data_IF_929044635719
#
_entry.id   IF_929044635719
#
_cell.length_a   1.000
_cell.length_b   1.000
_cell.length_c   1.000
_cell.angle_alpha   90.00
_cell.angle_beta   90.00
_cell.angle_gamma   90.00
#
_symmetry.space_group_name_H-M   'P 1'
#
loop_
_entity.id
_entity.type
_entity.pdbx_description
1 polymer ?
#
# COMPACT_ATOMS: atom_id res chain seq x y z
N UNK A 1 -15.80 6.81 8.37
CA UNK A 1 -15.54 6.65 9.22
C UNK A 1 -14.46 5.87 10.09
N UNK A 2 -13.59 5.54 10.57
CA UNK A 2 -12.62 5.70 11.11
C UNK A 2 -12.34 4.99 11.90
N UNK A 3 -12.32 3.49 12.19
CA UNK A 3 -12.13 1.86 12.76
C UNK A 3 -11.44 2.02 13.37
N UNK A 4 -10.58 2.40 14.30
CA UNK A 4 -9.03 2.37 14.61
C UNK A 4 -8.93 1.00 15.33
N UNK A 5 -8.21 0.18 14.62
CA UNK A 5 -8.58 -1.61 15.58
C UNK A 5 -7.17 -1.11 16.70
N UNK A 6 -7.15 -0.31 17.31
CA UNK A 6 -6.10 -0.56 18.41
C UNK A 6 -6.99 -1.18 19.79
N UNK A 7 -6.51 -1.94 20.22
CA UNK A 7 -6.72 -2.91 21.26
C UNK A 7 -7.76 -4.08 21.04
N UNK A 8 -7.03 -5.21 20.87
CA UNK A 8 -7.43 -6.34 22.27
C UNK A 8 -7.11 -7.64 21.46
N UNK A 9 -5.89 -8.39 21.66
CA UNK A 9 -5.29 -9.68 21.33
C UNK A 9 -6.45 -10.17 21.94
N UNK A 10 -7.39 -9.95 23.34
CA UNK A 10 -8.16 -11.42 24.37
C UNK A 10 -9.89 -10.45 24.41
N UNK A 11 -10.36 -9.95 23.76
CA UNK A 11 -11.53 -9.33 23.38
C UNK A 11 -12.77 -10.52 22.70
N UNK A 12 -13.59 -11.06 23.27
CA UNK A 12 -14.86 -11.87 22.57
C UNK A 12 -15.35 -11.24 21.21
N UNK A 13 -16.21 -11.88 20.08
CA UNK A 13 -16.72 -11.17 19.08
C UNK A 13 -17.52 -10.41 19.63
N UNK A 14 -18.46 -10.74 20.36
CA UNK A 14 -19.21 -9.43 21.03
C UNK A 14 -18.41 -8.29 21.32
N UNK A 15 -17.06 -7.98 22.65
CA UNK A 15 -16.65 -7.02 22.73
C UNK A 15 -16.37 -6.38 21.39
N UNK A 16 -15.80 -7.24 20.55
CA UNK A 16 -15.30 -6.30 19.17
C UNK A 16 -16.84 -5.57 18.66
N UNK A 17 -17.87 -6.28 18.44
CA UNK A 17 -18.51 -5.58 17.66
C UNK A 17 -19.47 -4.31 18.58
N UNK A 18 -19.46 -4.67 20.25
CA UNK A 18 -19.64 -3.75 21.02
C UNK A 18 -18.82 -2.12 21.34
N UNK A 19 -17.16 -2.71 20.36
CA UNK A 19 -16.15 -1.78 21.05
C UNK A 19 -16.49 -0.75 19.14
N UNK A 20 -17.07 -1.18 18.47
CA UNK A 20 -17.31 -0.98 17.00
C UNK A 20 -19.14 -0.03 17.16
N UNK A 21 -19.57 -0.32 17.66
CA UNK A 21 -21.07 -0.15 17.89
C UNK A 21 -20.76 1.50 19.00
N UNK A 22 -20.04 1.43 19.80
CA UNK A 22 -19.62 2.70 20.44
C UNK A 22 -18.57 3.64 19.76
N UNK A 23 -17.69 3.43 18.77
CA UNK A 23 -17.09 4.26 18.07
C UNK A 23 -18.25 5.30 17.08
N UNK A 24 -18.51 4.07 16.79
CA UNK A 24 -19.76 4.64 15.21
C UNK A 24 -20.89 6.13 15.88
N UNK A 25 -20.82 6.02 17.19
CA UNK A 25 -22.14 6.57 18.20
C UNK A 25 -21.68 7.79 17.90
N UNK A 26 -22.23 9.12 17.79
CA UNK A 26 -23.71 8.75 17.95
C UNK A 26 -24.52 8.34 16.13
N UNK A 27 -23.81 8.30 15.18
CA UNK A 27 -23.94 8.08 13.74
C UNK A 27 -25.45 6.44 13.67
N UNK A 28 -24.09 5.48 14.46
CA UNK A 28 -24.97 4.41 14.31
C UNK A 28 -25.43 4.00 15.77
N UNK A 29 -26.46 3.72 16.07
CA UNK A 29 -26.99 3.11 16.93
C UNK A 29 -26.91 1.85 17.51
N UNK A 30 -26.92 0.87 18.94
CA UNK A 30 -27.52 -0.20 18.40
C UNK A 30 -28.41 -1.19 18.44
N UNK A 31 -29.74 -0.32 18.59
CA UNK A 31 -30.83 -0.59 17.13
C UNK A 31 -30.87 -0.32 16.38
N UNK A 32 -30.42 0.87 15.56
CA UNK A 32 -30.17 0.76 14.36
C UNK A 32 -29.19 -0.29 13.89
N UNK A 33 -27.99 -0.26 14.74
CA UNK A 33 -27.12 -1.49 13.79
C UNK A 33 -27.92 -3.24 14.15
N UNK A 34 -28.52 -3.32 14.71
CA UNK A 34 -29.66 -4.51 15.17
C UNK A 34 -30.42 -4.35 13.74
N UNK A 35 -31.29 -3.40 13.40
CA UNK A 35 -32.23 -3.52 12.11
C UNK A 35 -31.39 -3.56 10.94
N UNK A 36 -30.06 -3.17 11.00
CA UNK A 36 -29.49 -3.33 9.55
C UNK A 36 -28.64 -4.72 9.38
N UNK A 37 -28.39 -5.76 10.63
CA UNK A 37 -27.60 -6.35 10.66
C UNK A 37 -28.96 -8.33 10.74
N UNK A 38 -30.09 -7.36 10.48
CA UNK A 38 -31.17 -8.60 10.74
C UNK A 38 -31.35 -9.08 11.95
N UNK A 39 -31.19 -8.55 12.70
CA UNK A 39 -31.74 -9.00 14.23
C UNK A 39 -32.34 -8.60 14.98
N UNK A 40 -33.08 -8.62 16.15
CA UNK A 40 -33.94 -8.08 16.97
C UNK A 40 -32.96 -7.50 17.70
N UNK A 41 -33.34 -6.78 18.90
CA UNK A 41 -32.22 -5.85 19.59
C UNK A 41 -32.13 -6.67 20.75
N UNK A 42 -32.83 -7.43 21.33
CA UNK A 42 -32.78 -8.59 22.10
C UNK A 42 -31.62 -9.44 21.97
N UNK A 43 -31.79 -10.14 20.34
CA UNK A 43 -30.76 -10.73 19.74
C UNK A 43 -29.16 -10.78 19.96
N UNK A 44 -29.06 -9.31 19.62
CA UNK A 44 -28.03 -8.53 19.48
C UNK A 44 -27.46 -8.27 20.64
N UNK A 45 -28.30 -7.86 21.22
CA UNK A 45 -27.60 -7.40 22.83
C UNK A 45 -27.38 -8.71 23.82
N UNK A 46 -28.09 -9.83 23.27
CA UNK A 46 -27.54 -11.45 24.10
C UNK A 46 -26.24 -11.79 23.40
N UNK A 47 -25.59 -11.31 21.96
CA UNK A 47 -24.76 -11.59 21.00
C UNK A 47 -23.54 -11.08 21.64
N UNK A 48 -23.38 -9.46 22.08
CA UNK A 48 -22.45 -8.60 22.51
C UNK A 48 -22.28 -8.92 23.83
N UNK A 49 -23.21 -9.46 24.46
CA UNK A 49 -23.22 -9.74 26.21
C UNK A 49 -22.51 -11.08 26.26
N UNK A 50 -22.32 -11.77 25.18
CA UNK A 50 -21.53 -13.46 24.86
C UNK A 50 -22.51 -14.62 25.63
N UNK A 51 -23.93 -14.00 25.73
CA UNK A 51 -24.75 -15.25 26.20
C UNK A 51 -25.26 -15.94 25.01
N UNK A 52 -24.79 -15.03 23.73
CA UNK A 52 -25.01 -16.33 22.42
C UNK A 52 -24.04 -15.71 21.88
N UNK A 53 -23.79 -16.96 20.70
CA UNK A 53 -22.17 -16.80 19.73
C UNK A 53 -23.40 -16.33 18.52
N UNK A 54 -22.40 -15.52 17.76
CA UNK A 54 -22.77 -14.75 16.21
C UNK A 54 -23.31 -16.01 15.36
N UNK A 55 -24.26 -16.08 14.38
CA UNK A 55 -24.38 -17.19 13.12
C UNK A 55 -22.78 -16.52 12.59
N UNK A 56 -22.52 -17.33 11.73
CA UNK A 56 -21.70 -16.67 10.65
C UNK A 56 -22.29 -15.95 9.11
N UNK A 57 -23.70 -16.41 8.87
CA UNK A 57 -24.40 -15.09 8.51
C UNK A 57 -24.76 -13.76 9.00
N UNK A 58 -24.97 -13.21 10.50
CA UNK A 58 -24.89 -12.24 11.49
C UNK A 58 -23.39 -11.33 11.34
N UNK A 59 -22.57 -12.60 11.77
CA UNK A 59 -21.07 -11.66 11.65
C UNK A 59 -20.79 -11.11 10.26
N UNK A 60 -21.39 -11.61 8.91
CA UNK A 60 -21.05 -11.24 7.34
C UNK A 60 -21.62 -10.16 7.60
N UNK A 61 -22.76 -9.81 8.03
CA UNK A 61 -23.86 -8.22 7.75
C UNK A 61 -23.67 -7.64 8.65
N UNK A 62 -22.81 -7.80 9.91
CA UNK A 62 -21.92 -6.69 10.78
C UNK A 62 -20.96 -6.54 10.13
N UNK A 63 -19.86 -7.58 9.50
CA UNK A 63 -18.99 -7.12 8.80
C UNK A 63 -19.15 -6.16 7.54
N UNK A 64 -19.98 -5.72 6.50
CA UNK A 64 -20.65 -4.91 5.97
C UNK A 64 -21.04 -3.96 6.68
N UNK A 65 -21.69 -4.17 6.93
CA UNK A 65 -22.04 -2.53 8.06
C UNK A 65 -20.95 -1.72 8.87
N UNK A 66 -20.04 -2.69 9.09
CA UNK A 66 -19.43 -1.67 9.46
C UNK A 66 -17.79 -1.30 8.88
N UNK A 67 -17.63 -2.24 7.37
CA UNK A 67 -16.60 -2.31 6.48
C UNK A 67 -15.36 -2.85 7.09
N UNK A 68 -15.35 -3.44 7.93
CA UNK A 68 -14.36 -4.38 8.82
C UNK A 68 -14.25 -5.93 8.28
N UNK A 69 -13.14 -6.65 8.18
CA UNK A 69 -12.64 -7.75 7.81
C UNK A 69 -13.81 -8.90 8.80
N UNK A 70 -14.55 -9.66 8.50
CA UNK A 70 -15.13 -10.90 9.21
C UNK A 70 -14.41 -11.87 10.03
N UNK A 71 -12.72 -11.93 9.43
CA UNK A 71 -11.73 -12.56 9.80
C UNK A 71 -11.26 -12.05 11.20
N UNK A 72 -11.37 -10.28 11.14
CA UNK A 72 -10.96 -9.53 12.50
C UNK A 72 -12.02 -9.74 13.83
N UNK A 73 -13.24 -9.72 13.25
CA UNK A 73 -14.65 -10.11 13.89
C UNK A 73 -14.33 -11.19 14.49
N UNK A 74 -14.28 -12.24 13.96
CA UNK A 74 -14.03 -13.81 14.55
C UNK A 74 -13.61 -13.84 15.36
N UNK A 75 -11.72 -13.52 15.07
CA UNK A 75 -10.29 -14.15 15.83
C UNK A 75 -9.79 -12.70 16.21
N UNK A 76 -9.89 -11.43 16.18
CA UNK A 76 -9.57 -10.32 16.30
C UNK A 76 -7.74 -10.15 15.82
N UNK A 77 -7.45 -10.97 14.96
CA UNK A 77 -6.16 -10.87 14.03
C UNK A 77 -6.15 -10.22 13.13
N UNK A 78 -5.74 -9.49 12.16
CA UNK A 78 -5.72 -8.97 11.37
C UNK A 78 -6.14 -10.25 10.29
N UNK A 79 -6.64 -9.55 8.95
CA UNK A 79 -6.74 -11.42 7.86
C UNK A 79 -5.75 -10.93 6.85
N UNK A 80 -5.09 -12.26 7.00
CA UNK A 80 -3.45 -13.04 5.87
C UNK A 80 -3.96 -12.59 4.82
N UNK A 81 -5.35 -12.21 4.44
CA UNK A 81 -5.69 -12.72 2.96
C UNK A 81 -6.37 -10.85 2.29
N UNK A 82 -6.09 -10.13 3.50
CA UNK A 82 -6.49 -9.00 3.75
C UNK A 82 -5.36 -8.25 2.43
N UNK A 83 -5.92 -7.87 1.05
CA UNK A 83 -4.98 -6.91 0.25
C UNK A 83 -4.99 -5.43 1.05
N UNK A 84 -4.13 -5.01 1.03
CA UNK A 84 -3.41 -4.23 1.19
C UNK A 84 -2.82 -2.88 0.17
N UNK A 85 -3.37 -1.71 -0.09
CA UNK A 85 -2.58 -1.21 -1.17
C UNK A 85 -2.32 0.18 -0.63
N UNK A 86 -0.89 0.07 -0.43
CA UNK A 86 0.01 1.16 0.48
C UNK A 86 0.40 2.18 -0.80
N UNK A 87 -0.56 2.82 -1.76
CA UNK A 87 -0.09 3.76 -2.61
C UNK A 87 -1.29 4.19 -2.68
N UNK A 88 -2.20 5.85 -2.76
CA UNK A 88 -3.56 6.29 -2.60
C UNK A 88 -3.15 7.12 -3.83
N UNK A 89 -2.21 7.85 -5.09
CA UNK A 89 -2.35 9.02 -5.38
C UNK A 89 -1.93 8.88 -6.94
N UNK A 90 -2.40 9.87 -7.84
CA UNK A 90 -2.18 10.10 -9.23
C UNK A 90 -1.36 10.72 -9.08
N UNK A 91 -0.55 11.33 -10.51
CA UNK A 91 0.32 12.37 -10.36
C UNK A 91 -0.67 13.19 -11.48
N UNK A 92 -1.12 14.42 -11.27
CA UNK A 92 -2.16 14.84 -12.97
C UNK A 92 -0.49 15.42 -13.56
N UNK A 93 -0.25 15.27 -14.83
CA UNK A 93 0.65 15.80 -15.46
C UNK A 93 0.09 17.58 -16.08
N UNK A 94 -1.15 17.52 -15.85
CA UNK A 94 -1.38 18.80 -16.77
C UNK A 94 -1.78 19.95 -15.71
N UNK A 95 -2.00 19.50 -14.46
CA UNK A 95 -2.30 21.16 -13.31
C UNK A 95 -0.46 20.61 -12.35
N UNK A 96 -0.17 19.37 -12.46
CA UNK A 96 1.04 19.49 -11.31
C UNK A 96 1.05 19.38 -10.08
N UNK A 97 -0.61 18.93 -9.80
CA UNK A 97 -1.50 18.47 -8.88
C UNK A 97 -1.17 16.86 -8.24
N UNK A 98 -1.76 16.35 -6.90
CA UNK A 98 -1.28 15.21 -6.75
C UNK A 98 -3.10 15.39 -6.55
N UNK A 99 -3.42 14.67 -7.65
CA UNK A 99 -5.00 13.93 -7.56
C UNK A 99 -5.14 12.33 -6.23
N UNK A 100 -6.28 12.23 -5.55
CA UNK A 100 -6.73 10.95 -5.38
C UNK A 100 -7.09 9.79 -5.88
N UNK A 101 -6.00 8.80 -6.45
CA UNK A 101 -5.89 7.78 -7.19
C UNK A 101 -7.94 7.39 -7.96
N UNK A 102 -8.11 7.61 -8.83
CA UNK A 102 -9.44 6.72 -8.86
C UNK A 102 -9.06 5.67 -8.82
N UNK A 103 -9.17 5.15 -7.82
CA UNK A 103 -9.05 3.59 -8.07
C UNK A 103 -9.98 2.71 -8.87
N UNK A 104 -10.78 2.85 -8.92
CA UNK A 104 -12.24 2.49 -9.88
C UNK A 104 -11.55 2.32 -11.31
N UNK A 105 -10.61 2.78 -11.89
CA UNK A 105 -9.78 3.16 -13.15
C UNK A 105 -8.77 1.52 -12.93
N UNK A 106 -8.39 1.08 -12.17
CA UNK A 106 -7.25 -0.07 -11.98
C UNK A 106 -7.91 -0.94 -11.00
N UNK A 107 -9.50 -0.58 -10.92
CA UNK A 107 -9.97 -2.65 -10.31
C UNK A 107 -9.71 -3.14 -11.03
N UNK A 108 -10.30 -3.15 -12.48
CA UNK A 108 -10.24 -4.85 -12.81
C UNK A 108 -8.82 -5.37 -13.09
N UNK A 109 -7.67 -4.68 -13.28
CA UNK A 109 -6.20 -5.38 -12.73
C UNK A 109 -5.90 -5.42 -11.47
N UNK A 110 -6.46 -4.47 -10.44
CA UNK A 110 -6.26 -5.06 -9.27
C UNK A 110 -6.82 -6.45 -8.42
N UNK A 111 -8.11 -6.38 -9.09
CA UNK A 111 -9.05 -7.93 -8.89
C UNK A 111 -8.22 -9.13 -9.82
N UNK A 112 -8.18 -8.63 -10.75
CA UNK A 112 -7.44 -10.00 -11.46
C UNK A 112 -5.60 -10.15 -10.68
N UNK A 113 -4.77 -9.25 -10.12
CA UNK A 113 -3.57 -9.36 -9.55
C UNK A 113 -3.99 -10.34 -7.77
N UNK A 114 -4.89 -9.79 -7.47
CA UNK A 114 -5.58 -10.31 -6.03
C UNK A 114 -5.68 -11.76 -6.57
N UNK A 115 -7.05 -12.32 -7.19
CA UNK A 115 -7.31 -13.56 -8.06
C UNK A 115 -6.08 -14.68 -8.06
N UNK A 116 -4.94 -13.64 -8.86
CA UNK A 116 -3.81 -14.71 -9.63
C UNK A 116 -3.07 -14.94 -8.12
N UNK A 117 -2.51 -14.27 -6.95
CA UNK A 117 -1.93 -14.25 -6.27
C UNK A 117 -2.95 -15.37 -4.94
N UNK A 118 -4.21 -15.19 -4.73
CA UNK A 118 -4.89 -15.88 -3.68
C UNK A 118 -5.01 -17.37 -4.62
N UNK A 119 -4.95 -17.53 -6.13
CA UNK A 119 -4.95 -19.12 -6.12
C UNK A 119 -3.64 -19.71 -6.48
N UNK A 120 -2.79 -18.56 -6.43
CA UNK A 120 -0.63 -19.49 -7.09
C UNK A 120 -0.52 -19.16 -5.61
N UNK A 121 -0.80 -18.81 -4.56
CA UNK A 121 -0.62 -19.04 -3.26
C UNK A 121 -1.63 -19.20 -2.06
N UNK A 122 -2.26 -20.18 -2.20
CA UNK A 122 -3.22 -20.46 -1.14
C UNK A 122 -3.09 -20.13 0.36
N UNK A 123 -2.15 -20.59 0.78
CA UNK A 123 -1.53 -19.84 2.21
C UNK A 123 -1.20 -18.62 2.04
N UNK A 124 -1.46 -17.82 3.09
CA UNK A 124 -0.75 -16.69 2.92
C UNK A 124 0.55 -16.52 3.65
N UNK A 125 1.79 -15.94 3.28
CA UNK A 125 3.25 -15.65 3.77
C UNK A 125 2.53 -14.65 5.06
N UNK A 126 3.62 -15.18 5.47
CA UNK A 126 4.31 -14.08 7.08
C UNK A 126 4.61 -12.69 6.51
N UNK A 127 3.79 -11.44 6.52
CA UNK A 127 4.47 -10.22 6.48
C UNK A 127 5.62 -9.97 6.99
N UNK A 128 7.00 -10.05 6.54
CA UNK A 128 8.54 -10.04 7.48
C UNK A 128 8.41 -8.41 6.92
N UNK A 129 8.72 -7.60 7.97
CA UNK A 129 9.12 -5.91 7.56
C UNK A 129 10.16 -6.08 6.86
N UNK A 130 10.22 -5.25 5.78
CA UNK A 130 11.85 -4.70 5.02
C UNK A 130 12.65 -4.32 6.19
N UNK A 131 13.96 -5.01 5.89
CA UNK A 131 14.92 -4.74 6.55
C UNK A 131 15.74 -3.05 5.93
N UNK A 132 15.68 -3.51 5.16
CA UNK A 132 16.10 -1.94 4.48
C UNK A 132 15.14 -0.84 4.57
N UNK A 133 15.56 0.61 5.10
CA UNK A 133 14.49 2.02 5.65
C UNK A 133 15.03 3.12 4.88
N UNK A 134 16.46 3.20 4.39
CA UNK A 134 16.88 4.46 3.71
C UNK A 134 17.46 4.08 2.33
N UNK A 135 17.20 5.08 1.35
CA UNK A 135 17.46 4.91 -0.21
C UNK A 135 19.27 4.84 0.09
N UNK A 136 20.24 4.88 0.92
CA UNK A 136 21.56 4.09 0.82
C UNK A 136 21.94 2.86 1.27
N UNK A 137 20.66 2.43 2.29
CA UNK A 137 20.96 1.15 2.61
C UNK A 137 19.90 0.34 1.47
N UNK A 138 19.38 1.12 0.97
CA UNK A 138 18.45 0.43 -0.58
C UNK A 138 19.37 -0.31 -1.83
N UNK A 139 20.21 1.53 -2.24
CA UNK A 139 21.55 1.03 -2.95
C UNK A 139 22.23 0.05 -2.66
N UNK A 140 22.73 -0.06 -1.40
CA UNK A 140 23.81 -1.12 -0.61
C UNK A 140 23.02 -2.18 -1.06
N UNK A 141 21.86 -2.65 -0.54
CA UNK A 141 21.23 -3.73 -0.94
C UNK A 141 20.84 -4.33 -2.46
N UNK A 142 20.66 -3.67 -3.29
CA UNK A 142 20.16 -3.84 -4.37
C UNK A 142 21.70 -3.66 -5.16
N UNK A 143 23.04 -3.23 -4.89
CA UNK A 143 24.30 -3.06 -5.72
C UNK A 143 24.61 -1.95 -6.63
N UNK A 144 25.95 -2.07 -7.12
CA UNK A 144 26.00 -1.27 -7.89
C UNK A 144 25.72 -1.62 -9.16
N UNK A 145 25.28 -0.14 -10.20
CA UNK A 145 24.58 -0.42 -11.32
C UNK A 145 23.11 -1.06 -11.04
N UNK A 146 22.44 -1.54 -10.24
CA UNK A 146 20.85 -1.92 -9.88
C UNK A 146 20.01 -1.31 -10.82
N UNK A 147 19.97 0.05 -11.58
CA UNK A 147 19.39 0.86 -12.58
C UNK A 147 19.06 -0.29 -13.19
N UNK A 148 20.26 -0.53 -14.16
CA UNK A 148 20.29 -1.29 -15.34
C UNK A 148 19.07 -2.37 -15.14
N UNK A 149 18.88 -3.80 -13.95
CA UNK A 149 17.96 -4.69 -13.75
C UNK A 149 17.47 -4.41 -12.12
N UNK A 150 16.73 -3.47 -12.46
CA UNK A 150 16.05 -3.06 -11.30
C UNK A 150 15.17 -3.55 -10.86
N UNK A 151 14.35 -3.90 -11.77
CA UNK A 151 12.65 -5.12 -11.13
C UNK A 151 13.71 -6.28 -10.79
N UNK A 152 14.34 -7.05 -11.77
CA UNK A 152 14.95 -8.41 -11.39
C UNK A 152 15.68 -8.01 -10.23
N UNK A 153 16.32 -6.84 -9.64
CA UNK A 153 17.41 -6.55 -8.31
C UNK A 153 16.24 -6.60 -7.07
N UNK A 154 14.81 -5.56 -7.12
CA UNK A 154 13.52 -5.80 -6.57
C UNK A 154 13.50 -7.11 -6.16
N UNK A 155 13.20 -8.12 -6.78
CA UNK A 155 12.35 -9.52 -6.82
C UNK A 155 13.59 -10.35 -5.92
N UNK A 156 14.42 -10.07 -6.39
CA UNK A 156 16.02 -11.16 -6.01
C UNK A 156 15.84 -10.69 -4.67
N UNK A 157 16.14 -9.21 -4.44
CA UNK A 157 16.96 -8.92 -3.13
C UNK A 157 15.94 -8.84 -2.03
N UNK A 158 14.78 -8.16 -2.15
CA UNK A 158 13.95 -7.84 -1.49
C UNK A 158 12.30 -8.64 -1.33
N UNK A 159 12.36 -9.38 -2.20
CA UNK A 159 11.46 -10.54 -2.23
C UNK A 159 9.86 -9.87 -2.60
N UNK A 160 10.05 -8.80 -3.19
CA UNK A 160 9.00 -8.06 -3.89
C UNK A 160 8.90 -8.21 -5.13
N UNK A 161 7.42 -8.62 -5.73
CA UNK A 161 7.61 -9.58 -6.83
C UNK A 161 7.48 -7.79 -8.13
N UNK A 162 7.68 -7.64 -9.00
CA UNK A 162 7.20 -6.97 -10.48
C UNK A 162 6.78 -7.31 -11.11
N UNK A 163 5.32 -6.99 -11.24
CA UNK A 163 4.30 -7.01 -12.26
C UNK A 163 4.22 -5.86 -13.72
N UNK A 164 4.43 -6.20 -14.77
CA UNK A 164 3.60 -5.65 -15.50
C UNK A 164 2.28 -5.83 -16.28
N UNK A 165 1.53 -4.88 -15.78
CA UNK A 165 0.00 -5.10 -16.24
C UNK A 165 -0.80 -4.18 -17.22
N UNK A 166 -1.32 -4.54 -18.10
CA UNK A 166 -2.19 -3.49 -19.00
C UNK A 166 -3.47 -3.10 -18.29
N UNK A 167 -4.14 -1.81 -18.53
CA UNK A 167 -5.06 -1.59 -18.08
C UNK A 167 -5.07 -0.79 -16.67
N UNK A 168 -3.78 -1.18 -16.27
CA UNK A 168 -3.23 0.29 -15.20
C UNK A 168 -3.38 1.45 -15.44
N UNK A 169 -3.91 2.15 -14.81
CA UNK A 169 -3.91 3.71 -15.07
C UNK A 169 -2.48 4.57 -14.25
N UNK A 170 -1.95 3.73 -13.12
CA UNK A 170 -1.35 3.84 -12.41
C UNK A 170 -0.50 3.08 -11.82
N UNK A 171 1.09 3.41 -11.34
CA UNK A 171 1.69 2.13 -10.77
C UNK A 171 1.09 1.97 -9.37
N UNK A 172 1.14 0.82 -8.85
CA UNK A 172 0.57 0.63 -7.43
C UNK A 172 1.54 -0.56 -6.81
N UNK A 173 1.56 0.06 -5.18
CA UNK A 173 2.22 -0.87 -4.59
C UNK A 173 1.07 -1.93 -3.75
N UNK A 174 1.15 -2.86 -3.57
CA UNK A 174 0.12 -3.99 -3.18
C UNK A 174 0.99 -5.00 -1.88
N UNK A 175 0.22 -5.29 -0.59
CA UNK A 175 0.41 -6.43 -0.31
C UNK A 175 -0.48 -7.55 -0.24
N UNK A 176 -0.57 -8.56 -1.07
CA UNK A 176 -1.74 -10.07 -0.99
C UNK A 176 -1.55 -11.17 -0.61
N UNK A 177 -1.88 -11.27 0.32
CA UNK A 177 -1.64 -12.63 0.99
C UNK A 177 -0.19 -12.72 1.42
N UNK A 178 0.03 -11.81 2.38
CA UNK A 178 1.63 -11.51 3.11
C UNK A 178 2.49 -11.46 2.32
N UNK A 179 2.20 -11.37 0.43
CA UNK A 179 3.51 -11.22 -0.21
C UNK A 179 3.43 -9.88 -0.82
N UNK A 180 4.36 -8.92 -0.81
CA UNK A 180 4.31 -7.30 -1.70
C UNK A 180 4.74 -7.44 -3.23
N UNK A 181 4.25 -6.87 -3.57
CA UNK A 181 4.30 -6.46 -5.30
C UNK A 181 4.16 -5.26 -5.66
N UNK A 182 4.68 -4.53 -6.52
CA UNK A 182 4.92 -3.89 -7.14
C UNK A 182 4.12 -3.86 -8.45
N UNK A 183 2.82 -3.31 -9.17
CA UNK A 183 2.55 -3.53 -10.31
C UNK A 183 2.60 -1.97 -11.21
N UNK A 184 2.66 -2.15 -12.33
CA UNK A 184 3.44 -0.81 -13.36
C UNK A 184 2.12 -1.06 -14.50
N UNK A 185 2.33 -0.07 -14.95
CA UNK A 185 1.85 -0.11 -16.71
C UNK A 185 2.45 -0.57 -17.55
N UNK A 186 2.60 -0.67 -18.43
CA UNK A 186 3.70 -1.37 -19.31
C UNK A 186 4.37 -0.08 -20.25
N UNK A 187 5.20 0.43 -20.04
CA UNK A 187 6.05 2.03 -20.50
C UNK A 187 7.46 1.02 -21.68
N UNK A 188 7.50 1.66 -22.88
CA UNK A 188 8.65 1.90 -23.31
C UNK A 188 10.35 2.90 -22.59
N UNK A 189 9.05 4.00 -22.16
CA UNK A 189 10.24 4.59 -21.18
C UNK A 189 10.88 3.90 -20.14
N UNK A 190 12.12 3.55 -19.85
CA UNK A 190 12.86 3.34 -19.21
C UNK A 190 12.90 3.82 -18.36
N UNK A 191 13.36 4.86 -17.98
CA UNK A 191 13.57 5.98 -17.18
C UNK A 191 12.17 6.66 -16.87
N UNK A 192 10.94 6.22 -17.09
CA UNK A 192 9.64 6.52 -16.59
C UNK A 192 9.51 5.28 -15.52
N UNK A 193 9.69 4.13 -15.99
CA UNK A 193 9.58 2.68 -15.34
C UNK A 193 10.76 2.92 -13.93
N UNK A 194 11.91 3.36 -13.94
CA UNK A 194 12.34 3.37 -12.80
C UNK A 194 12.23 4.53 -11.79
N UNK A 195 11.92 5.56 -12.15
CA UNK A 195 11.25 6.04 -11.47
C UNK A 195 10.17 5.56 -10.69
N UNK A 196 9.32 5.69 -11.56
CA UNK A 196 7.66 4.51 -10.64
C UNK A 196 8.19 3.16 -9.85
N UNK A 197 9.32 2.75 -10.47
CA UNK A 197 9.41 1.62 -9.35
C UNK A 197 9.88 2.10 -8.14
N UNK A 198 10.81 3.19 -7.95
CA UNK A 198 11.55 3.66 -6.63
C UNK A 198 10.34 4.26 -6.31
N UNK A 199 9.83 4.73 -7.00
CA UNK A 199 8.21 5.74 -6.64
C UNK A 199 7.17 4.49 -5.35
N UNK A 200 7.04 3.31 -5.93
CA UNK A 200 6.39 2.71 -5.42
C UNK A 200 6.92 1.70 -4.33
N UNK A 201 8.11 1.71 -4.56
CA UNK A 201 9.15 0.89 -3.39
C UNK A 201 9.50 2.09 -2.17
N UNK A 202 9.53 3.31 -2.50
CA UNK A 202 9.10 4.32 -1.51
C UNK A 202 7.78 4.29 -0.35
N UNK A 203 6.96 3.56 -1.23
CA UNK A 203 5.41 3.59 -0.46
C UNK A 203 5.80 2.26 0.26
N UNK A 204 5.92 0.88 -0.41
CA UNK A 204 6.17 -0.17 0.49
C UNK A 204 6.94 -0.28 1.91
N UNK A 205 8.05 0.94 1.67
CA UNK A 205 9.15 1.02 2.73
C UNK A 205 8.16 2.03 3.84
N UNK A 206 7.53 2.81 3.54
CA UNK A 206 7.12 4.15 3.75
C UNK A 206 5.87 3.16 4.49
N UNK A 207 4.97 2.58 4.02
CA UNK A 207 3.74 1.58 4.68
C UNK A 207 3.93 1.01 5.79
N UNK A 208 5.40 0.77 5.59
CA UNK A 208 5.98 -0.56 6.97
C UNK A 208 6.10 -0.17 7.66
N UNK A 209 6.22 1.83 7.68
CA UNK A 209 6.63 2.94 8.87
C UNK A 209 5.11 3.52 9.26
N UNK A 210 3.88 3.00 8.94
CA UNK A 210 2.93 4.09 9.20
C UNK A 210 1.49 3.04 9.17
N UNK A 211 0.95 3.43 9.85
CA UNK A 211 -0.66 2.40 10.17
C UNK A 211 -1.39 2.69 8.52
N UNK A 212 -1.50 1.73 7.73
CA UNK A 212 -2.25 1.19 6.40
C UNK A 212 -3.61 2.11 6.30
N UNK A 213 -4.11 2.45 7.54
CA UNK A 213 -5.30 3.52 7.58
C UNK A 213 -4.89 5.31 7.14
N UNK A 214 -3.48 5.49 7.78
CA UNK A 214 -3.47 7.44 7.56
C UNK A 214 -1.97 7.25 6.25
N UNK A 215 -1.92 6.59 4.86
CA UNK A 215 -1.73 7.10 4.37
C UNK A 215 -2.42 8.36 3.44
N UNK A 216 -1.87 9.13 4.48
CA UNK A 216 -1.93 10.88 3.74
C UNK A 216 -1.11 11.42 2.77
N UNK A 217 -1.17 12.71 1.86
CA UNK A 217 -0.68 13.47 1.30
C UNK A 217 0.94 13.46 1.69
N UNK A 218 1.28 13.38 2.79
CA UNK A 218 2.46 13.58 3.88
C UNK A 218 3.65 11.73 2.98
N UNK A 219 2.83 10.87 2.74
CA UNK A 219 3.52 9.82 2.21
C UNK A 219 3.65 9.86 0.68
N UNK A 220 3.05 10.31 -0.16
CA UNK A 220 3.73 10.93 -1.37
C UNK A 220 4.36 11.51 -1.58
N UNK A 221 4.73 12.81 -0.64
CA UNK A 221 5.97 13.64 -1.00
C UNK A 221 7.11 12.69 -0.38
N UNK A 222 7.41 12.01 0.95
CA UNK A 222 8.18 11.41 1.31
C UNK A 222 8.74 9.71 0.18
N UNK A 223 7.44 9.26 -0.54
CA UNK A 223 7.93 8.58 -1.66
C UNK A 223 8.45 8.96 -2.80
N UNK A 224 7.97 10.44 -3.00
CA UNK A 224 9.19 10.86 -3.98
C UNK A 224 10.42 11.24 -3.58
N UNK A 225 10.80 11.66 -2.28
CA UNK A 225 11.89 12.24 -1.89
C UNK A 225 12.73 11.06 -1.83
N UNK A 226 12.31 10.06 -1.65
CA UNK A 226 12.86 8.28 -1.60
C UNK A 226 13.29 8.19 -2.86
N UNK A 227 12.27 8.07 -3.76
CA UNK A 227 12.99 7.81 -5.19
C UNK A 227 13.25 8.39 -5.53
N UNK A 228 13.49 10.08 -5.26
CA UNK A 228 15.20 11.02 -5.76
C UNK A 228 16.16 10.83 -5.40
N UNK A 229 16.40 10.20 -3.96
CA UNK A 229 17.29 9.99 -3.38
C UNK A 229 18.00 8.66 -3.62
N UNK A 230 17.29 8.06 -4.10
CA UNK A 230 17.85 6.38 -4.47
C UNK A 230 18.53 6.27 -5.65
N UNK A 231 17.47 7.20 -6.93
CA UNK A 231 18.11 6.99 -8.30
C UNK A 231 19.45 8.37 -8.04
N UNK A 232 18.95 9.41 -7.63
CA UNK A 232 19.48 10.99 -7.80
C UNK A 232 19.94 11.01 -6.41
N UNK A 233 20.87 10.59 -6.07
CA UNK A 233 21.90 10.35 -4.51
C UNK A 233 22.25 12.28 -4.24
N UNK A 234 22.05 12.73 -3.33
CA UNK A 234 22.74 13.88 -3.31
C UNK A 234 24.20 14.01 -3.03
N UNK A 235 24.75 13.18 -2.20
CA UNK A 235 25.90 13.50 -2.11
C UNK A 235 26.43 13.21 -3.46
N UNK A 236 26.67 12.22 -4.50
CA UNK A 236 27.19 11.77 -5.76
C UNK A 236 26.77 13.36 -6.70
N UNK A 237 25.49 13.67 -6.25
CA UNK A 237 25.07 15.31 -7.23
C UNK A 237 26.02 16.02 -7.05
N UNK A 238 26.09 16.46 -5.84
CA UNK A 238 27.05 17.54 -4.90
C UNK A 238 28.57 17.32 -5.38
N UNK A 239 28.98 15.83 -5.19
CA UNK A 239 30.29 15.69 -6.06
C UNK A 239 30.82 16.39 -7.16
N UNK A 240 29.44 16.21 -7.96
CA UNK A 240 30.28 16.74 -9.79
C UNK A 240 30.19 18.14 -9.97
N UNK A 241 31.26 18.31 -10.72
CA UNK A 241 31.86 19.84 -11.23
C UNK A 241 30.88 20.09 -12.36
N UNK A 242 29.32 20.27 -12.22
CA UNK A 242 28.31 21.07 -13.13
C UNK A 242 29.03 21.94 -14.26
N UNK A 243 30.13 22.85 -13.97
CA UNK A 243 30.09 23.85 -14.84
C UNK A 243 31.11 23.37 -15.94
N UNK A 244 31.58 22.27 -15.69
CA UNK A 244 32.56 21.63 -16.79
C UNK A 244 31.97 20.54 -17.70
N UNK A 245 30.95 19.95 -17.05
CA UNK A 245 30.27 18.95 -17.44
C UNK A 245 29.90 18.78 -18.68
N UNK A 246 30.20 17.95 -19.86
CA UNK A 246 30.26 17.87 -21.06
C UNK A 246 28.39 17.11 -21.53
N UNK A 247 28.04 17.42 -22.24
CA UNK A 247 26.42 16.69 -22.53
C UNK A 247 26.99 15.05 -22.56
N UNK A 248 27.99 14.22 -23.14
CA UNK A 248 28.38 13.14 -23.26
C UNK A 248 28.26 12.29 -21.66
N UNK A 249 29.36 13.35 -20.95
CA UNK A 249 29.11 13.04 -19.17
C UNK A 249 27.79 13.14 -18.40
N UNK A 250 27.10 14.11 -19.31
CA UNK A 250 25.63 14.17 -18.52
C UNK A 250 24.75 13.08 -18.84
N UNK A 251 24.88 12.90 -20.07
CA UNK A 251 23.94 11.73 -20.70
C UNK A 251 24.59 10.27 -20.15
N UNK A 252 25.52 9.94 -19.80
CA UNK A 252 26.07 8.81 -18.84
C UNK A 252 25.74 9.06 -17.67
N UNK A 253 25.81 9.61 -16.90
CA UNK A 253 25.12 10.29 -15.53
C UNK A 253 23.76 9.76 -15.77
N UNK A 254 23.00 9.64 -16.53
CA UNK A 254 21.51 10.12 -16.14
C UNK A 254 21.04 8.64 -16.94
N UNK A 255 22.07 8.13 -17.45
CA UNK A 255 21.80 6.73 -18.27
C UNK A 255 22.41 5.93 -16.53
N UNK A 256 23.59 5.84 -15.63
CA UNK A 256 23.77 5.31 -14.42
C UNK A 256 23.11 5.51 -13.39
N UNK A 257 21.97 6.30 -13.50
CA UNK A 257 20.67 6.63 -12.43
C UNK A 257 19.33 6.32 -13.03
N UNK A 258 19.60 6.33 -14.36
CA UNK A 258 17.84 5.83 -14.88
C UNK A 258 16.67 6.89 -14.62
N UNK A 259 17.19 8.52 -14.32
CA UNK A 259 16.06 9.07 -14.02
C UNK A 259 16.57 10.64 -15.32
N UNK A 260 15.32 11.20 -15.62
CA UNK A 260 16.16 11.72 -16.69
C UNK A 260 15.18 13.20 -16.17
N UNK A 261 16.40 14.53 -15.71
CA UNK A 261 16.19 15.79 -15.29
C UNK A 261 14.08 16.46 -15.61
N UNK A 262 13.88 16.76 -14.29
CA UNK A 262 13.88 17.50 -13.28
C UNK A 262 12.99 16.69 -12.58
N UNK A 263 12.94 17.23 -11.08
CA UNK A 263 11.17 17.77 -10.36
C UNK A 263 11.07 19.25 -10.32
N UNK A 264 10.12 19.26 -10.93
CA UNK A 264 9.45 20.59 -11.14
C UNK A 264 9.25 21.33 -9.92
N UNK A 265 10.43 22.43 -9.08
CA UNK A 265 10.02 23.43 -8.07
C UNK A 265 9.79 24.59 -8.94
N UNK A 266 9.01 25.09 -9.21
CA UNK A 266 8.51 26.81 -9.21
C UNK A 266 9.21 27.59 -8.15
N UNK A 267 10.14 28.54 -8.46
CA UNK A 267 10.32 29.71 -7.82
C UNK A 267 9.59 30.14 -6.52
#
# INVERSE_FOLDING_TARGET
>A
MDFTCHGAMTSSVGDRVKGLIRAAQPQLTQAAVAAQVEMTPDTLSRALNGSRGFAASELARVSEVFGISMYWLATGKEDPRRSLLAARHEYDHETGLHKRVDLEKSAEAREAIELVYQQGFPEPAELVPLRVRTPEEMRAALGSGFVIDFADRIERELEIDVLRFEGLHTALSLIVAGRRCIALQPSPNWFYQNWSLAHELGHLILGDQTDPEQVAASTESAANRFAAELLLPETEMRSIEWQTLQAEGLAELLWEWGSPRRPSGSD
#
